data_IF_717355516256
#
_entry.id   IF_717355516256
#
_cell.length_a   1.000
_cell.length_b   1.000
_cell.length_c   1.000
_cell.angle_alpha   90.00
_cell.angle_beta   90.00
_cell.angle_gamma   90.00
#
_symmetry.space_group_name_H-M   'P 1'
#
loop_
_entity.id
_entity.type
_entity.pdbx_description
1 polymer ?
#
# COMPACT_ATOMS: atom_id res chain seq x y z
N UNK A 1 -20.67 -0.83 10.68
CA UNK A 1 -20.63 -1.33 9.37
C UNK A 1 -19.84 -2.51 9.47
N UNK A 2 -19.42 -3.40 8.54
CA UNK A 2 -18.45 -4.38 8.09
C UNK A 2 -17.80 -3.86 6.90
N UNK A 3 -16.83 -2.88 7.40
CA UNK A 3 -16.07 -2.07 6.10
C UNK A 3 -15.47 -3.17 4.73
N UNK A 4 -16.53 -2.51 3.53
CA UNK A 4 -16.21 -3.16 2.18
C UNK A 4 -14.61 -3.79 2.42
N UNK A 5 -14.71 -5.21 1.96
CA UNK A 5 -13.00 -5.73 1.82
C UNK A 5 -12.37 -5.02 1.15
N UNK A 6 -12.76 -3.53 0.36
CA UNK A 6 -11.33 -3.04 0.31
C UNK A 6 -10.67 -1.97 1.09
N UNK A 7 -9.30 -1.97 0.92
CA UNK A 7 -8.41 -1.07 1.46
C UNK A 7 -8.71 0.07 1.40
N UNK A 8 -8.87 1.07 2.80
CA UNK A 8 -9.48 2.81 3.03
C UNK A 8 -8.53 3.26 2.92
N UNK A 9 -7.89 4.14 1.93
CA UNK A 9 -7.15 4.88 1.37
C UNK A 9 -6.87 5.93 1.86
N UNK A 10 -8.21 6.61 2.49
CA UNK A 10 -8.46 7.87 3.07
C UNK A 10 -8.25 7.90 4.66
N UNK A 11 -8.59 6.42 5.09
CA UNK A 11 -7.40 5.99 6.36
C UNK A 11 -6.20 6.01 6.44
N UNK A 12 -5.82 5.67 5.39
CA UNK A 12 -4.36 5.44 5.36
C UNK A 12 -3.08 6.87 5.25
N UNK A 13 -4.17 7.43 4.05
CA UNK A 13 -3.67 9.21 4.48
C UNK A 13 -3.98 9.64 5.86
N UNK A 14 -4.88 9.43 6.07
CA UNK A 14 -5.30 10.12 7.68
C UNK A 14 -4.26 10.03 7.98
N UNK A 15 -3.65 9.06 8.79
CA UNK A 15 -2.21 8.33 9.86
C UNK A 15 -0.96 8.84 9.05
N UNK A 16 -0.59 9.07 7.34
CA UNK A 16 0.51 9.99 7.01
C UNK A 16 0.13 11.54 7.64
N UNK A 17 -0.86 11.86 7.30
CA UNK A 17 -1.07 13.30 7.80
C UNK A 17 -0.92 13.99 9.26
N UNK A 18 -1.15 13.08 10.14
CA UNK A 18 -1.09 12.91 11.93
C UNK A 18 0.43 12.31 12.38
N UNK A 19 1.22 12.25 10.67
CA UNK A 19 2.63 12.50 11.43
C UNK A 19 3.35 13.73 11.70
N UNK A 20 4.04 14.13 13.25
CA UNK A 20 4.28 15.24 13.09
C UNK A 20 5.58 15.70 12.62
N UNK A 21 6.20 15.30 11.61
CA UNK A 21 7.29 15.29 10.50
C UNK A 21 6.59 15.77 9.46
N UNK A 22 5.37 15.59 8.75
CA UNK A 22 4.54 15.69 7.55
C UNK A 22 5.13 16.65 7.59
N UNK A 23 5.00 18.09 8.03
CA UNK A 23 5.26 19.54 7.55
C UNK A 23 6.17 19.47 7.15
N UNK A 24 7.07 18.89 6.55
CA UNK A 24 8.61 18.72 6.22
C UNK A 24 8.44 18.44 4.26
N UNK A 25 7.22 17.49 4.06
CA UNK A 25 6.92 17.33 3.06
C UNK A 25 6.46 18.39 1.88
N UNK A 26 6.62 18.52 1.07
CA UNK A 26 6.17 19.44 -0.09
C UNK A 26 5.14 18.66 -0.69
N UNK A 27 4.64 17.27 -0.31
CA UNK A 27 3.34 16.38 -0.89
C UNK A 27 3.37 15.14 -0.66
N UNK A 28 2.08 14.03 -0.63
CA UNK A 28 2.09 13.09 -0.46
C UNK A 28 1.47 12.09 -1.61
N UNK A 29 2.22 11.24 -1.95
CA UNK A 29 1.55 10.51 -3.17
C UNK A 29 1.84 8.98 -2.83
N UNK A 30 0.44 8.34 -2.91
CA UNK A 30 -0.07 7.25 -2.76
C UNK A 30 -0.17 6.51 -3.95
N UNK A 31 0.72 5.23 -4.08
CA UNK A 31 0.13 3.75 -5.28
C UNK A 31 -0.79 2.95 -4.48
N UNK A 32 -2.24 2.99 -5.00
CA UNK A 32 -3.33 2.17 -4.53
C UNK A 32 -3.06 0.48 -5.81
N UNK A 33 -3.11 -0.04 -5.48
CA UNK A 33 -3.26 -1.37 -6.13
C UNK A 33 -4.63 -2.07 -6.15
N UNK A 34 -5.12 -2.14 -7.34
CA UNK A 34 -6.48 -3.22 -6.74
C UNK A 34 -6.44 -4.29 -8.01
N UNK A 35 -6.70 -5.62 -7.15
CA UNK A 35 -7.07 -6.70 -7.93
C UNK A 35 -8.30 -6.85 -9.17
N UNK A 36 -7.88 -7.12 -10.39
CA UNK A 36 -8.91 -6.78 -11.48
C UNK A 36 -9.47 -8.43 -11.68
N UNK A 37 -10.91 -8.67 -11.91
CA UNK A 37 -11.53 -9.60 -12.35
C UNK A 37 -10.51 -10.34 -13.45
N UNK A 38 -9.59 -10.09 -13.93
CA UNK A 38 -8.91 -10.78 -15.50
C UNK A 38 -7.51 -10.67 -14.97
N UNK A 39 -6.92 -11.92 -15.97
CA UNK A 39 -5.06 -12.04 -15.89
C UNK A 39 -5.09 -11.18 -17.06
N UNK A 40 -3.75 -10.99 -17.49
CA UNK A 40 -3.34 -10.11 -18.37
C UNK A 40 -3.29 -10.43 -19.70
N UNK A 41 -3.68 -11.52 -19.95
CA UNK A 41 -4.55 -11.98 -21.06
C UNK A 41 -5.49 -11.56 -21.97
N UNK A 42 -6.36 -11.39 -19.91
CA UNK A 42 -8.10 -11.04 -20.17
C UNK A 42 -8.94 -12.40 -19.80
N UNK A 43 -7.99 -13.21 -19.57
CA UNK A 43 -8.91 -14.80 -18.75
C UNK A 43 -9.54 -14.05 -17.72
N UNK A 44 -10.68 -14.31 -17.36
CA UNK A 44 -11.36 -14.32 -16.10
C UNK A 44 -10.76 -14.66 -15.17
N UNK A 45 -10.69 -14.01 -14.16
CA UNK A 45 -10.31 -14.81 -12.73
C UNK A 45 -10.87 -14.55 -11.48
N UNK A 46 -11.24 -15.28 -10.34
CA UNK A 46 -12.37 -15.27 -9.38
C UNK A 46 -11.90 -15.31 -8.27
N UNK A 47 -10.18 -15.43 -8.15
CA UNK A 47 -9.73 -15.15 -6.75
C UNK A 47 -7.96 -14.82 -7.21
N UNK A 48 -7.64 -13.94 -6.49
CA UNK A 48 -5.66 -13.88 -5.98
C UNK A 48 -5.18 -14.25 -4.70
N UNK A 49 -4.01 -15.42 -4.99
CA UNK A 49 -3.72 -15.34 -3.49
C UNK A 49 -2.38 -14.65 -3.38
N UNK A 50 -2.38 -13.65 -2.58
CA UNK A 50 -1.06 -12.64 -1.89
C UNK A 50 -0.23 -13.13 -0.86
N UNK A 51 1.33 -13.41 -1.26
CA UNK A 51 2.31 -13.67 -0.33
C UNK A 51 3.37 -12.30 -0.16
N UNK A 52 3.80 -12.16 0.94
CA UNK A 52 4.37 -10.92 1.24
C UNK A 52 5.81 -11.43 1.97
N UNK A 53 7.13 -11.20 1.20
CA UNK A 53 8.16 -11.19 1.88
C UNK A 53 8.54 -10.23 2.86
N UNK A 54 7.87 -10.24 3.67
CA UNK A 54 8.32 -8.71 4.94
C UNK A 54 9.22 -8.71 5.42
N UNK A 55 10.23 -9.42 5.02
CA UNK A 55 12.06 -9.42 5.94
C UNK A 55 12.06 -7.99 4.47
N UNK A 56 12.00 -8.45 3.19
CA UNK A 56 12.57 -7.85 1.94
C UNK A 56 11.79 -6.38 1.82
N UNK A 57 10.26 -6.45 2.29
CA UNK A 57 9.29 -4.97 2.41
C UNK A 57 10.38 -4.35 3.82
N UNK A 58 10.78 -4.39 4.81
CA UNK A 58 10.92 -4.15 5.48
C UNK A 58 12.37 -3.47 5.34
N UNK A 59 13.30 -3.85 4.39
CA UNK A 59 14.63 -3.75 3.69
C UNK A 59 14.11 -2.00 2.76
N UNK A 60 13.18 -2.32 1.64
CA UNK A 60 13.14 -1.64 0.90
C UNK A 60 12.40 -0.43 1.71
N UNK A 61 11.68 -0.56 2.31
CA UNK A 61 10.93 0.50 3.27
C UNK A 61 12.15 1.59 4.19
N UNK A 62 13.05 0.64 4.44
CA UNK A 62 14.25 1.44 5.30
C UNK A 62 15.31 2.22 4.47
N UNK A 63 15.79 1.18 3.47
CA UNK A 63 16.22 2.10 1.67
C UNK A 63 15.41 3.11 1.54
N UNK A 64 14.13 3.42 1.13
CA UNK A 64 13.03 4.44 0.96
C UNK A 64 13.19 5.44 1.45
N UNK A 65 13.18 5.51 2.87
CA UNK A 65 12.91 6.64 3.88
C UNK A 65 14.55 7.07 4.03
N UNK A 66 15.71 6.09 3.41
CA UNK A 66 16.56 6.50 3.69
C UNK A 66 17.17 7.65 2.31
N UNK A 67 16.59 7.89 1.74
CA UNK A 67 16.25 9.01 0.43
C UNK A 67 16.44 10.15 0.16
N UNK A 68 17.25 11.04 -0.32
CA UNK A 68 17.04 12.69 -0.04
C UNK A 68 15.57 13.03 -0.22
N UNK A 69 14.93 13.74 1.04
CA UNK A 69 14.05 14.14 0.28
C UNK A 69 12.57 13.83 0.75
N UNK A 70 12.91 12.19 1.55
CA UNK A 70 11.85 11.34 1.78
C UNK A 70 11.60 11.70 3.42
N UNK A 71 10.40 11.79 3.52
CA UNK A 71 10.31 12.16 5.12
C UNK A 71 9.57 10.94 5.59
N UNK A 72 8.73 10.18 4.63
CA UNK A 72 8.02 9.13 5.38
C UNK A 72 8.07 8.08 3.75
N UNK A 73 8.07 6.90 3.90
CA UNK A 73 7.45 5.49 3.07
C UNK A 73 6.81 4.39 3.57
N UNK A 74 5.47 4.04 3.61
CA UNK A 74 4.64 3.22 3.91
C UNK A 74 4.14 2.50 2.90
N UNK A 75 4.33 1.48 3.31
CA UNK A 75 3.08 -0.12 2.69
C UNK A 75 1.99 -0.37 3.31
N UNK A 76 1.08 -0.75 3.11
CA UNK A 76 -0.28 -1.91 3.96
C UNK A 76 -0.57 -2.68 2.21
N UNK A 77 -0.50 -4.22 2.68
CA UNK A 77 -0.65 -5.01 1.59
C UNK A 77 -1.54 -5.74 2.32
N UNK A 78 -2.54 -6.02 2.10
CA UNK A 78 -3.46 -7.18 1.93
C UNK A 78 -3.53 -8.74 1.47
N UNK A 79 -2.88 -9.23 2.67
CA UNK A 79 -2.05 -10.91 2.06
C UNK A 79 -3.35 -11.99 2.23
N UNK A 80 -3.09 -12.78 1.66
CA UNK A 80 -4.61 -14.42 1.60
C UNK A 80 -5.01 -13.83 0.32
N UNK A 81 -6.06 -14.73 0.41
CA UNK A 81 -6.83 -14.72 -0.87
C UNK A 81 -8.47 -13.73 -1.10
N UNK A 82 -7.30 -13.17 -2.12
CA UNK A 82 -8.60 -12.20 -2.26
C UNK A 82 -9.27 -12.74 -3.56
N UNK A 83 -11.08 -12.49 -3.61
CA UNK A 83 -11.96 -12.78 -4.04
C UNK A 83 -12.64 -11.59 -4.33
#
# INVERSE_FOLDING_TARGET
MKGSGYFDISAFLRRLKDRPDLHRAGMVLVHNGVVRGTSRDGTPVSAVEIRVDRARLAEILAETRALPGIVAAEAEIREGTLR
#
